data_IF_870429207158
#
_entry.id   IF_870429207158
#
_cell.length_a   1.000
_cell.length_b   1.000
_cell.length_c   1.000
_cell.angle_alpha   90.00
_cell.angle_beta   90.00
_cell.angle_gamma   90.00
#
_symmetry.space_group_name_H-M   'P 1'
#
loop_
_entity.id
_entity.type
_entity.pdbx_description
1 polymer ?
#
# COMPACT_ATOMS: atom_id res chain seq x y z
N UNK A 1 2.22 -12.53 -6.41
CA UNK A 1 1.59 -13.50 -7.69
C UNK A 1 0.57 -14.09 -6.51
N UNK A 2 -1.14 -14.79 -7.36
CA UNK A 2 -2.09 -15.44 -6.64
C UNK A 2 -1.74 -16.58 -5.50
N UNK A 3 -0.68 -17.30 -6.28
CA UNK A 3 -0.03 -18.40 -5.14
C UNK A 3 0.62 -17.99 -3.90
N UNK A 4 1.50 -16.99 -3.58
CA UNK A 4 1.78 -16.37 -2.87
C UNK A 4 0.60 -15.93 -1.64
N UNK A 5 -0.35 -15.17 -2.22
CA UNK A 5 -1.76 -14.71 -1.55
C UNK A 5 -2.25 -16.29 -1.11
N UNK A 6 -2.52 -17.46 -1.85
CA UNK A 6 -2.78 -18.52 -1.35
C UNK A 6 -1.46 -19.33 0.09
N UNK A 7 -1.11 -19.10 0.00
CA UNK A 7 0.22 -19.35 1.28
C UNK A 7 -0.33 -18.45 2.81
N UNK A 8 -0.25 -17.27 2.11
CA UNK A 8 -0.62 -16.52 3.53
C UNK A 8 -2.58 -16.55 3.72
N UNK A 9 -3.11 -16.85 3.20
CA UNK A 9 -4.52 -17.60 3.24
C UNK A 9 -4.66 -19.06 4.33
N UNK A 10 -3.62 -19.81 4.30
CA UNK A 10 -3.40 -20.89 5.04
C UNK A 10 -2.20 -20.52 6.32
N UNK A 11 -2.20 -19.37 6.46
CA UNK A 11 -1.06 -18.73 7.67
C UNK A 11 0.27 -19.18 7.34
N UNK A 12 0.76 -19.54 5.79
CA UNK A 12 2.40 -20.13 5.99
C UNK A 12 3.17 -19.19 5.43
N UNK A 13 2.72 -17.68 6.47
CA UNK A 13 3.58 -16.72 6.25
C UNK A 13 5.39 -16.83 5.71
N UNK A 14 5.99 -17.34 6.83
CA UNK A 14 7.35 -17.67 6.42
C UNK A 14 7.43 -18.11 5.09
N UNK A 15 6.75 -19.23 4.74
CA UNK A 15 6.92 -19.38 3.13
C UNK A 15 6.51 -18.59 2.03
N UNK A 16 5.74 -17.83 2.28
CA UNK A 16 5.53 -16.72 1.60
C UNK A 16 6.45 -15.66 1.59
N UNK A 17 7.27 -14.90 2.28
CA UNK A 17 8.30 -14.14 2.78
C UNK A 17 9.75 -14.86 1.62
N UNK A 18 10.01 -15.98 1.89
CA UNK A 18 10.76 -16.97 1.09
C UNK A 18 10.63 -16.96 -0.21
N UNK A 19 9.12 -17.22 -0.67
CA UNK A 19 9.01 -17.51 -2.27
C UNK A 19 9.07 -15.36 -2.75
N UNK A 20 9.22 -15.07 -1.69
CA UNK A 20 9.20 -12.95 -2.50
C UNK A 20 10.67 -13.04 -2.50
N UNK A 21 11.03 -13.34 -1.07
CA UNK A 21 12.54 -12.47 -1.55
C UNK A 21 13.73 -13.40 -1.78
N UNK A 22 13.66 -14.83 -2.21
CA UNK A 22 14.58 -15.37 -2.42
C UNK A 22 14.97 -14.71 -4.21
N UNK A 23 13.40 -14.58 -5.05
CA UNK A 23 13.82 -14.27 -6.24
C UNK A 23 14.40 -13.20 -6.50
N UNK A 24 13.87 -11.91 -5.70
CA UNK A 24 14.65 -10.67 -5.37
C UNK A 24 15.76 -10.32 -4.93
N UNK A 25 16.08 -11.40 -4.55
CA UNK A 25 17.99 -11.57 -3.96
C UNK A 25 18.47 -11.69 -5.45
N UNK A 26 17.99 -12.88 -5.65
CA UNK A 26 18.85 -13.12 -7.22
C UNK A 26 18.67 -12.56 -8.26
N UNK A 27 17.77 -11.51 -8.22
CA UNK A 27 17.74 -10.51 -9.35
C UNK A 27 18.68 -9.54 -9.13
N UNK A 28 18.54 -9.21 -7.38
CA UNK A 28 19.85 -8.17 -7.30
C UNK A 28 20.94 -8.43 -7.78
N UNK A 29 21.57 -9.70 -7.41
CA UNK A 29 22.87 -10.38 -7.55
C UNK A 29 23.07 -10.02 -8.51
N UNK A 30 22.68 -10.90 -9.87
CA UNK A 30 22.88 -10.60 -11.32
C UNK A 30 22.57 -9.08 -11.76
N UNK A 31 21.66 -8.29 -11.63
CA UNK A 31 21.82 -6.53 -11.76
C UNK A 31 22.63 -5.95 -11.47
N UNK A 32 22.79 -6.07 -9.99
CA UNK A 32 24.03 -4.98 -9.47
C UNK A 32 25.77 -5.18 -10.33
N UNK A 33 26.38 -6.41 -10.14
CA UNK A 33 27.16 -6.69 -11.27
C UNK A 33 27.30 -6.23 -12.44
N UNK A 34 25.66 -7.04 -13.10
CA UNK A 34 25.50 -6.45 -14.59
C UNK A 34 25.39 -5.21 -14.99
N UNK A 35 24.96 -4.12 -14.74
CA UNK A 35 25.32 -2.91 -14.46
C UNK A 35 26.49 -1.96 -13.99
N UNK A 36 27.22 -2.60 -12.97
CA UNK A 36 28.35 -2.31 -12.94
C UNK A 36 29.59 -2.78 -13.62
N UNK A 37 29.54 -3.40 -14.27
CA UNK A 37 30.75 -4.34 -14.76
C UNK A 37 30.12 -4.43 -16.62
N UNK A 38 29.61 -4.68 -17.14
CA UNK A 38 28.69 -4.89 -17.98
C UNK A 38 27.72 -4.16 -19.00
N UNK A 39 27.44 -2.60 -18.48
CA UNK A 39 26.80 -1.91 -18.76
C UNK A 39 25.15 -1.72 -19.51
N UNK A 40 24.57 -3.54 -18.60
CA UNK A 40 23.42 -4.02 -19.34
C UNK A 40 22.33 -3.51 -19.73
N UNK A 41 22.13 -3.51 -20.97
CA UNK A 41 21.09 -3.01 -22.03
C UNK A 41 19.69 -3.05 -21.52
N UNK A 42 18.64 -2.26 -21.49
CA UNK A 42 17.29 -2.65 -20.98
C UNK A 42 16.45 -3.99 -21.23
N UNK A 43 17.01 -4.72 -22.36
CA UNK A 43 16.50 -6.05 -22.72
C UNK A 43 17.03 -7.13 -21.95
N UNK A 44 18.27 -7.04 -21.84
CA UNK A 44 18.99 -8.13 -20.61
C UNK A 44 18.21 -7.37 -18.83
N UNK A 45 18.24 -6.05 -18.91
CA UNK A 45 17.34 -5.72 -17.49
C UNK A 45 16.31 -6.48 -17.54
N UNK A 46 14.73 -6.02 -18.35
CA UNK A 46 13.89 -6.87 -18.55
C UNK A 46 13.96 -8.62 -18.64
N UNK A 47 14.58 -9.18 -18.95
CA UNK A 47 15.24 -10.94 -19.26
C UNK A 47 15.60 -11.49 -17.74
N UNK A 48 16.22 -10.55 -17.02
CA UNK A 48 16.58 -10.84 -15.09
C UNK A 48 14.92 -10.80 -14.63
N UNK A 49 14.58 -10.12 -15.37
CA UNK A 49 13.17 -9.73 -14.12
C UNK A 49 12.17 -10.80 -14.52
N UNK A 50 12.15 -10.87 -15.80
CA UNK A 50 11.32 -11.90 -16.37
C UNK A 50 11.29 -13.28 -15.68
N UNK A 51 12.90 -13.55 -15.42
CA UNK A 51 13.48 -14.70 -15.46
C UNK A 51 13.09 -15.27 -13.46
N UNK A 52 12.80 -13.60 -13.01
CA UNK A 52 12.96 -13.59 -11.48
C UNK A 52 11.50 -13.85 -10.94
N UNK A 53 10.58 -13.48 -11.71
CA UNK A 53 8.72 -13.91 -11.56
C UNK A 53 8.68 -15.38 -12.09
N UNK A 54 9.21 -16.17 -13.16
CA UNK A 54 9.48 -17.40 -13.45
C UNK A 54 9.53 -18.52 -12.31
N UNK A 55 10.79 -17.74 -11.80
CA UNK A 55 11.64 -18.18 -10.33
C UNK A 55 10.55 -18.41 -8.96
N UNK A 56 9.84 -16.94 -8.85
CA UNK A 56 8.75 -16.92 -7.54
C UNK A 56 7.93 -17.67 -8.13
N UNK A 57 7.02 -17.75 -9.38
CA UNK A 57 6.13 -18.44 -9.44
C UNK A 57 6.29 -20.14 -9.10
N UNK A 58 7.81 -20.68 -9.55
CA UNK A 58 8.10 -22.38 -9.38
C UNK A 58 7.79 -22.60 -7.64
N UNK A 59 8.62 -21.14 -7.43
CA UNK A 59 9.00 -21.98 -5.96
C UNK A 59 7.55 -21.92 -4.96
N UNK A 60 6.84 -20.33 -5.25
CA UNK A 60 4.76 -20.48 -4.94
C UNK A 60 4.61 -21.91 -5.24
N UNK A 61 4.55 -22.35 -6.37
CA UNK A 61 3.85 -23.61 -6.63
C UNK A 61 4.66 -24.85 -6.21
N UNK A 62 5.73 -25.08 -6.04
CA UNK A 62 6.12 -26.24 -4.56
C UNK A 62 5.86 -26.12 -3.47
N UNK A 63 6.18 -24.85 -2.60
CA UNK A 63 5.14 -24.37 -1.37
C UNK A 63 3.89 -24.70 -1.49
N UNK A 64 2.63 -25.02 -2.15
CA UNK A 64 2.06 -24.91 -2.13
C UNK A 64 1.59 -26.55 -2.07
N UNK A 65 2.40 -26.95 -3.27
CA UNK A 65 2.26 -28.36 -3.37
C UNK A 65 2.62 -29.35 -2.21
N UNK A 66 3.51 -29.03 -1.58
CA UNK A 66 4.09 -29.30 -0.02
C UNK A 66 2.77 -29.22 1.05
N UNK A 67 1.89 -28.46 0.82
CA UNK A 67 0.75 -28.02 1.96
C UNK A 67 -0.33 -28.99 1.58
N UNK A 68 -0.37 -29.89 0.60
CA UNK A 68 -1.56 -30.85 0.17
C UNK A 68 -2.45 -29.83 -1.06
N UNK A 69 -2.01 -28.71 -1.39
CA UNK A 69 -3.00 -27.88 -1.95
C UNK A 69 -2.37 -28.01 -3.82
N UNK A 70 -3.27 -28.74 -4.32
CA UNK A 70 -3.14 -29.40 -5.51
C UNK A 70 -4.17 -28.40 -6.60
N UNK A 71 -3.42 -27.97 -7.31
CA UNK A 71 -4.39 -27.34 -8.88
C UNK A 71 -4.85 -28.17 -9.58
N UNK A 72 -6.46 -28.18 -9.35
CA UNK A 72 -7.15 -29.42 -10.24
C UNK A 72 -8.44 -28.29 -11.02
N UNK A 73 -8.05 -28.70 -12.76
CA UNK A 73 -9.01 -27.93 -13.49
C UNK A 73 -10.69 -28.46 -13.23
N UNK A 74 -10.78 -30.29 -12.57
CA UNK A 74 -11.83 -30.36 -12.18
C UNK A 74 -12.72 -29.90 -11.76
N UNK A 75 -12.64 -28.90 -10.40
CA UNK A 75 -13.46 -27.94 -9.98
C UNK A 75 -13.50 -26.85 -10.75
N UNK A 76 -13.22 -26.08 -12.01
CA UNK A 76 -14.04 -25.52 -12.69
C UNK A 76 -15.19 -25.07 -13.09
N UNK A 77 -15.92 -23.72 -12.76
CA UNK A 77 -16.73 -23.48 -13.23
C UNK A 77 -17.10 -21.99 -13.49
N UNK A 78 -17.72 -21.86 -14.63
CA UNK A 78 -18.11 -20.55 -15.26
C UNK A 78 -18.60 -19.83 -13.77
N UNK A 79 -19.98 -20.27 -13.12
CA UNK A 79 -20.93 -19.97 -12.51
C UNK A 79 -19.53 -19.72 -11.03
N UNK A 80 -18.64 -20.71 -10.43
CA UNK A 80 -17.70 -19.94 -9.70
C UNK A 80 -16.53 -18.94 -10.03
N UNK A 81 -16.71 -18.91 -10.84
CA UNK A 81 -15.50 -17.82 -11.43
C UNK A 81 -16.40 -16.64 -11.78
N UNK A 82 -17.45 -16.29 -11.77
CA UNK A 82 -17.87 -15.28 -11.74
C UNK A 82 -18.43 -14.61 -10.58
N UNK A 83 -18.72 -15.74 -9.34
CA UNK A 83 -18.74 -15.53 -8.02
C UNK A 83 -17.56 -14.76 -6.60
N UNK A 84 -16.66 -15.68 -7.98
CA UNK A 84 -15.19 -15.28 -7.24
C UNK A 84 -14.84 -13.53 -7.57
N UNK A 85 -15.04 -13.09 -9.12
CA UNK A 85 -15.31 -12.06 -9.61
C UNK A 85 -15.82 -11.29 -9.19
N UNK A 86 -17.04 -11.19 -9.04
CA UNK A 86 -18.26 -10.27 -8.29
C UNK A 86 -17.40 -9.68 -6.86
N UNK A 87 -17.32 -10.89 -6.56
CA UNK A 87 -16.39 -10.75 -4.38
C UNK A 87 -15.39 -9.97 -4.96
N UNK A 88 -14.35 -10.31 -5.58
CA UNK A 88 -13.29 -9.61 -5.94
C UNK A 88 -12.83 -8.45 -6.79
N UNK A 89 -13.85 -7.94 -7.06
CA UNK A 89 -13.95 -6.91 -8.53
C UNK A 89 -14.19 -5.89 -7.67
N UNK A 90 -14.63 -5.54 -6.95
CA UNK A 90 -14.56 -4.31 -5.87
C UNK A 90 -12.98 -3.79 -5.03
N UNK A 91 -12.66 -4.87 -4.57
CA UNK A 91 -11.25 -4.59 -4.28
C UNK A 91 -10.05 -4.51 -5.24
N UNK A 92 -10.14 -5.08 -6.47
CA UNK A 92 -9.81 -5.04 -7.57
C UNK A 92 -9.77 -3.29 -7.65
N UNK A 93 -10.97 -2.71 -8.23
CA UNK A 93 -11.37 -1.69 -8.52
C UNK A 93 -10.53 -0.55 -7.14
N UNK A 94 -10.67 -1.14 -6.05
CA UNK A 94 -10.13 -0.34 -5.27
C UNK A 94 -8.40 -0.03 -5.17
N UNK A 95 -7.75 -1.63 -5.49
CA UNK A 95 -6.42 -1.03 -5.93
C UNK A 95 -5.68 -0.14 -7.05
N UNK A 96 -6.70 0.04 -7.94
CA UNK A 96 -6.36 0.57 -9.40
C UNK A 96 -6.43 2.16 -8.63
N UNK A 97 -7.73 2.60 -8.39
CA UNK A 97 -8.09 3.72 -7.64
C UNK A 97 -6.87 4.19 -7.11
N UNK A 98 -6.25 3.35 -5.68
CA UNK A 98 -4.77 3.51 -5.43
C UNK A 98 -3.27 3.86 -5.85
N UNK A 99 -3.15 3.16 -7.16
CA UNK A 99 -2.25 3.28 -8.06
C UNK A 99 -2.52 4.80 -9.09
N UNK A 100 -4.00 4.91 -9.13
CA UNK A 100 -4.05 6.24 -9.83
C UNK A 100 -3.67 7.36 -9.14
N UNK A 101 -4.55 7.11 -7.79
CA UNK A 101 -4.16 8.32 -6.47
C UNK A 101 -2.79 8.84 -5.94
N UNK A 102 -1.47 7.09 -5.76
CA UNK A 102 -0.36 7.68 -5.91
C UNK A 102 0.23 7.73 -7.50
N UNK A 103 0.08 8.38 -8.23
CA UNK A 103 0.22 8.70 -9.93
C UNK A 103 0.35 9.88 -9.88
N UNK A 104 -1.13 9.99 -9.90
CA UNK A 104 -1.51 11.49 -10.39
C UNK A 104 -0.76 12.85 -9.88
N UNK A 105 -0.95 12.68 -9.05
CA UNK A 105 0.05 14.40 -8.32
C UNK A 105 1.09 14.38 -9.10
N UNK A 106 2.04 13.40 -9.17
CA UNK A 106 3.14 13.57 -10.17
C UNK A 106 2.76 13.88 -11.93
N UNK A 107 1.98 13.47 -12.16
CA UNK A 107 1.42 13.14 -13.55
C UNK A 107 1.22 14.99 -13.69
N UNK A 108 0.19 15.63 -12.61
CA UNK A 108 -0.10 16.70 -12.51
C UNK A 108 0.79 18.14 -12.35
N UNK A 109 1.43 17.61 -11.54
CA UNK A 109 2.97 18.61 -11.08
C UNK A 109 3.61 18.40 -12.56
N UNK A 110 3.91 17.31 -13.04
CA UNK A 110 4.41 17.36 -14.20
C UNK A 110 4.31 18.15 -15.34
N UNK A 111 2.83 18.18 -15.90
CA UNK A 111 1.52 19.08 -16.64
C UNK A 111 1.94 20.60 -16.40
N UNK A 112 1.80 20.73 -15.24
CA UNK A 112 1.18 22.15 -14.59
C UNK A 112 2.68 22.96 -13.91
N UNK A 113 3.56 22.54 -13.83
CA UNK A 113 4.65 23.10 -13.15
C UNK A 113 5.75 22.37 -13.69
N UNK A 114 6.06 21.52 -14.80
CA UNK A 114 7.25 20.89 -15.07
C UNK A 114 7.85 19.72 -14.26
N UNK A 115 8.64 19.16 -15.57
CA UNK A 115 9.84 18.16 -14.92
C UNK A 115 10.56 18.48 -13.41
N UNK A 116 11.27 19.25 -12.96
CA UNK A 116 11.95 19.46 -12.23
C UNK A 116 10.93 19.96 -11.04
N UNK A 117 10.06 20.34 -10.55
CA UNK A 117 9.22 20.25 -9.74
C UNK A 117 8.51 19.12 -9.39
N UNK A 118 8.46 18.35 -10.41
CA UNK A 118 7.74 16.80 -10.08
C UNK A 118 9.31 15.97 -9.92
N UNK A 119 10.24 15.74 -10.09
CA UNK A 119 11.40 15.19 -9.28
C UNK A 119 11.41 15.80 -8.18
N UNK A 120 11.22 17.44 -7.51
CA UNK A 120 11.74 17.11 -5.94
C UNK A 120 10.52 16.41 -5.13
N UNK A 121 9.26 16.83 -6.04
CA UNK A 121 8.14 16.27 -5.47
C UNK A 121 7.93 14.35 -5.19
N UNK A 122 8.99 13.83 -6.45
CA UNK A 122 8.71 12.65 -6.11
C UNK A 122 9.67 12.02 -5.59
N UNK A 123 10.47 12.72 -4.92
CA UNK A 123 11.68 11.83 -4.03
C UNK A 123 11.00 12.21 -2.59
N UNK A 124 10.25 13.52 -2.26
CA UNK A 124 9.78 13.72 -1.26
C UNK A 124 8.69 12.58 -0.96
N UNK A 125 7.71 12.23 -1.48
CA UNK A 125 6.70 11.38 -1.98
C UNK A 125 7.06 9.88 -1.80
N UNK A 126 8.23 10.31 -2.33
CA UNK A 126 8.67 8.49 -2.02
C UNK A 126 9.53 8.09 -0.83
N UNK A 127 10.01 8.98 -0.31
CA UNK A 127 10.35 8.71 0.69
C UNK A 127 9.07 8.78 1.69
N UNK A 128 8.52 9.52 1.95
CA UNK A 128 6.89 9.28 3.03
C UNK A 128 6.27 7.94 2.15
N UNK A 129 6.17 7.78 0.92
CA UNK A 129 5.17 6.64 0.55
C UNK A 129 5.96 5.13 1.14
N UNK A 130 7.63 5.20 0.98
CA UNK A 130 7.92 4.07 1.94
C UNK A 130 7.56 3.55 3.23
N UNK A 131 7.78 4.62 3.90
CA UNK A 131 7.01 4.43 5.15
C UNK A 131 6.03 3.27 5.38
N UNK A 132 4.48 3.49 4.44
CA UNK A 132 3.79 2.42 4.63
C UNK A 132 4.20 0.89 4.33
N UNK A 133 5.18 0.84 4.07
CA UNK A 133 5.67 -0.56 3.71
C UNK A 133 5.72 -1.17 4.83
N UNK A 134 6.27 0.00 5.99
CA UNK A 134 6.81 -0.88 7.32
C UNK A 134 5.20 -0.92 7.98
N UNK A 135 4.08 -0.17 7.84
CA UNK A 135 2.89 -0.40 8.82
C UNK A 135 2.32 -1.67 7.98
N UNK A 136 2.33 -1.66 6.45
CA UNK A 136 2.19 -2.97 5.68
C UNK A 136 2.61 -4.45 5.96
N UNK A 137 3.96 -4.03 6.93
CA UNK A 137 4.49 -5.71 7.22
C UNK A 137 3.84 -5.45 8.73
N UNK A 138 3.96 -4.84 9.62
CA UNK A 138 3.19 -5.06 11.15
C UNK A 138 2.17 -5.13 10.96
N UNK A 139 1.20 -4.95 9.56
CA UNK A 139 -0.46 -5.41 9.42
C UNK A 139 -0.88 -7.06 8.62
N UNK A 140 0.47 -7.80 8.12
CA UNK A 140 0.25 -8.76 7.27
C UNK A 140 -0.48 -9.34 7.78
N UNK A 141 -0.41 -10.19 8.96
CA UNK A 141 -1.59 -11.21 9.89
C UNK A 141 -3.02 -10.55 10.18
N UNK A 142 -2.57 -9.24 10.33
CA UNK A 142 -4.06 -8.53 10.48
C UNK A 142 -5.62 -9.16 9.82
N UNK A 143 -5.06 -8.82 8.29
CA UNK A 143 -6.44 -9.07 7.25
C UNK A 143 -7.26 -10.59 7.77
N UNK A 144 -6.09 -11.86 7.86
CA UNK A 144 -6.14 -13.40 7.73
C UNK A 144 -7.56 -13.02 9.28
N UNK A 145 -6.42 -12.36 10.90
CA UNK A 145 -6.88 -12.55 11.96
C UNK A 145 -8.07 -11.56 11.86
N UNK A 146 -8.50 -11.07 11.39
CA UNK A 146 -9.61 -10.19 10.73
C UNK A 146 -11.10 -10.72 10.47
N UNK A 147 -10.72 -11.66 9.60
CA UNK A 147 -11.61 -12.60 8.56
C UNK A 147 -11.62 -13.62 8.96
N UNK A 148 -10.90 -14.10 10.36
CA UNK A 148 -11.23 -15.56 11.36
C UNK A 148 -12.01 -14.64 12.43
N UNK A 149 -12.30 -13.33 13.03
CA UNK A 149 -12.87 -12.86 14.22
C UNK A 149 -14.12 -12.41 13.31
N UNK A 150 -14.10 -12.37 12.20
CA UNK A 150 -15.24 -10.53 11.65
C UNK A 150 -16.63 -11.59 12.24
N UNK A 151 -17.28 -12.65 12.68
CA UNK A 151 -18.36 -13.30 13.33
C UNK A 151 -18.78 -12.35 15.15
N UNK A 152 -17.44 -12.03 15.37
CA UNK A 152 -17.04 -11.76 16.87
C UNK A 152 -16.70 -10.44 16.78
N UNK A 153 -17.80 -9.17 17.08
CA UNK A 153 -17.18 -7.92 16.90
C UNK A 153 -16.94 -7.37 17.94
N UNK A 154 -16.74 -8.04 19.03
CA UNK A 154 -16.19 -7.62 20.82
C UNK A 154 -14.74 -7.92 20.40
N UNK A 155 -14.45 -8.96 19.79
CA UNK A 155 -12.85 -9.53 19.00
C UNK A 155 -12.31 -8.52 18.38
N UNK A 156 -12.83 -8.48 17.65
CA UNK A 156 -12.77 -7.01 15.99
C UNK A 156 -11.99 -5.94 16.79
N UNK A 157 -13.06 -5.60 17.48
CA UNK A 157 -13.05 -4.10 18.28
C UNK A 157 -11.76 -3.86 19.08
N UNK A 158 -11.54 -5.09 20.37
CA UNK A 158 -10.42 -5.26 20.79
C UNK A 158 -9.08 -4.88 20.24
N UNK A 159 -9.49 -5.83 19.14
CA UNK A 159 -8.11 -5.95 17.91
C UNK A 159 -8.25 -4.59 17.56
N UNK A 160 -8.77 -3.71 16.82
CA UNK A 160 -8.63 -2.28 16.32
C UNK A 160 -7.95 -1.51 17.68
N UNK A 161 -8.72 -1.87 18.54
CA UNK A 161 -8.22 -0.80 19.70
C UNK A 161 -6.72 -0.58 20.41
N UNK A 162 -6.48 -1.91 20.12
CA UNK A 162 -4.95 -2.73 20.96
C UNK A 162 -3.92 -2.19 19.49
N UNK A 163 -4.09 -2.47 17.94
CA UNK A 163 -3.27 -2.16 17.29
C UNK A 163 -3.64 -0.36 17.01
N UNK A 164 -4.67 0.34 16.90
CA UNK A 164 -4.93 1.57 16.48
C UNK A 164 -3.75 2.50 17.61
N UNK A 165 -3.93 2.06 18.66
CA UNK A 165 -2.78 2.82 19.91
C UNK A 165 -1.30 2.47 19.75
N UNK A 166 -1.01 1.32 19.45
CA UNK A 166 0.64 0.91 18.96
C UNK A 166 0.80 1.51 17.60
N UNK A 167 -0.26 1.46 16.51
CA UNK A 167 0.42 1.95 15.28
C UNK A 167 0.55 3.43 15.37
N UNK A 168 -0.34 4.15 16.15
CA UNK A 168 -0.58 5.53 16.33
C UNK A 168 0.62 6.11 16.76
N UNK A 169 1.21 5.25 18.11
CA UNK A 169 2.25 5.70 18.57
C UNK A 169 3.67 5.79 17.60
N UNK A 170 3.94 4.45 17.02
CA UNK A 170 4.81 4.56 16.15
C UNK A 170 4.55 5.73 15.03
N UNK A 171 3.56 5.80 14.09
CA UNK A 171 3.31 6.51 13.13
C UNK A 171 3.66 8.36 13.76
N UNK A 172 2.98 8.64 14.77
CA UNK A 172 3.74 9.98 15.95
C UNK A 172 5.15 9.80 15.84
N UNK A 173 6.19 8.62 16.18
CA UNK A 173 7.26 8.80 16.29
C UNK A 173 7.81 8.90 14.75
N UNK A 174 7.62 8.14 13.82
CA UNK A 174 7.83 8.10 12.63
C UNK A 174 7.72 9.49 11.90
N UNK A 175 6.55 10.35 12.01
CA UNK A 175 6.43 11.17 11.58
C UNK A 175 7.39 12.48 12.08
N UNK A 176 7.44 12.46 13.35
CA UNK A 176 8.24 13.82 13.71
C UNK A 176 9.80 12.99 13.55
N UNK A 177 10.25 12.19 13.71
CA UNK A 177 11.60 11.77 13.10
C UNK A 177 11.82 12.09 11.61
N UNK A 178 10.70 12.04 10.73
CA UNK A 178 10.94 12.23 9.28
C UNK A 178 10.76 13.57 9.19
N UNK A 179 10.26 14.12 10.04
CA UNK A 179 9.86 16.03 10.16
C UNK A 179 11.27 16.57 10.61
N UNK A 180 12.11 16.21 11.47
CA UNK A 180 13.18 16.87 12.04
C UNK A 180 14.64 16.15 11.20
N UNK A 181 14.68 15.54 10.84
CA UNK A 181 15.84 14.31 9.74
C UNK A 181 15.35 14.85 8.30
N UNK A 182 14.53 15.43 8.20
CA UNK A 182 13.67 15.49 6.72
C UNK A 182 15.58 16.15 5.44
N UNK A 183 15.62 17.27 6.32
CA UNK A 183 16.67 18.21 5.20
C UNK A 183 18.50 17.05 5.66
N UNK A 184 18.32 16.15 6.39
CA UNK A 184 19.46 15.57 6.33
C UNK A 184 19.69 14.00 5.40
N UNK A 185 18.16 13.94 5.71
CA UNK A 185 18.19 12.44 4.83
C UNK A 185 17.85 12.72 2.97
N UNK A 186 17.70 14.10 2.50
CA UNK A 186 17.42 14.74 1.69
C UNK A 186 19.25 14.74 1.32
N UNK A 187 20.22 15.28 1.87
CA UNK A 187 20.92 15.97 1.59
C UNK A 187 22.13 14.58 1.59
N UNK A 188 22.05 13.81 2.31
CA UNK A 188 22.65 11.84 2.36
C UNK A 188 22.52 11.61 1.48
N UNK A 189 21.38 11.68 0.75
CA UNK A 189 20.98 10.76 -0.57
C UNK A 189 20.87 11.00 -1.80
N UNK A 190 21.18 12.64 -1.91
CA UNK A 190 20.39 13.55 -3.54
C UNK A 190 21.43 14.47 -3.18
N UNK A 191 22.36 14.72 -2.20
CA UNK A 191 23.51 15.48 -2.88
C UNK A 191 23.35 17.04 -2.86
N UNK A 192 22.17 17.34 -2.01
CA UNK A 192 22.21 19.41 -2.26
C UNK A 192 21.79 19.44 -3.45
N UNK A 193 21.23 18.84 -4.41
CA UNK A 193 20.55 19.49 -5.39
C UNK A 193 18.82 19.19 -5.44
N UNK A 194 18.15 18.65 -4.74
CA UNK A 194 17.06 19.01 -4.03
C UNK A 194 16.28 19.40 -2.85
N UNK A 195 16.71 20.45 -2.19
CA UNK A 195 16.09 21.48 -1.31
C UNK A 195 14.99 21.59 -1.39
N UNK A 196 14.65 21.94 -1.96
CA UNK A 196 13.13 21.91 -2.52
C UNK A 196 12.01 21.17 -1.71
N UNK A 197 12.75 19.45 -2.32
CA UNK A 197 11.94 18.10 -1.10
C UNK A 197 12.20 18.28 0.03
N UNK A 198 12.67 19.26 0.71
CA UNK A 198 12.86 19.03 1.96
C UNK A 198 11.73 19.83 2.76
N UNK A 199 11.04 20.63 2.72
CA UNK A 199 9.79 21.08 2.26
C UNK A 199 8.66 20.45 2.27
N UNK A 200 8.57 20.09 1.12
CA UNK A 200 7.55 19.08 0.80
C UNK A 200 7.69 17.72 1.55
N UNK A 201 8.72 17.19 1.93
CA UNK A 201 8.88 15.82 2.93
C UNK A 201 8.41 16.54 4.24
N UNK A 202 8.79 17.83 4.61
CA UNK A 202 8.03 17.78 6.17
C UNK A 202 6.63 18.16 6.42
N UNK A 203 6.06 18.56 5.06
CA UNK A 203 4.21 18.51 5.04
C UNK A 203 3.90 17.04 5.01
N UNK A 204 4.29 15.99 4.11
CA UNK A 204 4.06 14.95 4.10
C UNK A 204 4.85 14.24 4.98
N UNK A 205 5.01 14.24 6.07
CA UNK A 205 5.47 13.36 7.07
C UNK A 205 3.99 13.42 8.44
N UNK A 206 3.27 14.74 8.09
CA UNK A 206 2.12 14.49 8.78
C UNK A 206 1.24 13.74 8.36
N UNK A 207 1.11 13.47 7.22
CA UNK A 207 0.56 12.33 6.67
C UNK A 207 0.86 10.96 6.99
N UNK A 208 1.52 10.53 7.47
CA UNK A 208 2.40 9.50 8.13
C UNK A 208 1.05 8.82 9.55
N UNK A 209 0.60 9.79 10.19
CA UNK A 209 0.15 9.23 11.07
C UNK A 209 -0.92 8.74 10.19
N UNK A 210 -1.92 9.48 9.37
CA UNK A 210 -3.48 9.14 8.65
C UNK A 210 -3.08 7.82 8.00
N UNK A 211 -1.93 7.80 6.93
CA UNK A 211 -1.51 6.56 6.62
C UNK A 211 -1.27 5.28 6.91
N UNK A 212 -0.48 5.28 8.41
CA UNK A 212 -0.80 3.75 8.99
C UNK A 212 -1.96 3.52 9.66
N UNK A 213 -3.25 4.92 9.92
CA UNK A 213 -4.21 4.13 10.50
C UNK A 213 -5.33 3.52 9.54
N UNK A 214 -4.97 4.67 8.41
CA UNK A 214 -5.47 3.75 7.16
C UNK A 214 -5.30 2.76 7.01
N UNK A 215 -4.11 2.32 6.61
CA UNK A 215 -3.54 0.58 6.86
C UNK A 215 -4.18 -0.42 7.51
N UNK A 216 -4.24 0.33 9.00
CA UNK A 216 -5.41 -0.75 10.11
C UNK A 216 -6.73 -0.86 9.33
N UNK A 217 -7.06 0.50 9.62
CA UNK A 217 -9.19 0.40 9.17
C UNK A 217 -9.60 0.07 7.84
N UNK A 218 -8.64 -0.13 6.66
CA UNK A 218 -8.71 -0.43 5.84
C UNK A 218 -8.68 -2.06 5.37
N UNK A 219 -7.44 -2.75 6.25
CA UNK A 219 -7.53 -3.99 6.69
C UNK A 219 -8.36 -4.64 7.37
N UNK A 220 -9.25 -3.95 8.07
CA UNK A 220 -10.10 -4.43 8.93
C UNK A 220 -11.38 -4.50 8.26
N UNK A 221 -11.97 -3.21 7.39
CA UNK A 221 -12.60 -3.54 6.73
C UNK A 221 -13.20 -4.24 5.50
N UNK A 222 -11.55 -4.20 4.87
CA UNK A 222 -11.26 -5.38 4.00
C UNK A 222 -11.82 -6.80 4.39
N UNK A 223 -10.81 -7.17 5.28
CA UNK A 223 -11.34 -8.75 6.21
C UNK A 223 -12.28 -9.48 6.62
N UNK A 224 -13.27 -8.26 7.02
CA UNK A 224 -14.65 -7.98 7.24
C UNK A 224 -15.33 -8.26 6.10
N UNK A 225 -14.94 -8.58 4.49
CA UNK A 225 -15.47 -8.78 3.24
C UNK A 225 -16.48 -6.89 3.04
N UNK A 226 -15.96 -5.94 3.95
CA UNK A 226 -16.56 -4.75 3.51
C UNK A 226 -15.98 -3.95 2.07
N UNK A 227 -15.42 -4.54 0.91
CA UNK A 227 -14.65 -4.13 0.19
C UNK A 227 -14.99 -2.85 -0.91
N UNK A 228 -16.71 -3.19 -0.64
CA UNK A 228 -17.39 -2.00 -1.69
C UNK A 228 -16.85 -0.49 -0.86
N UNK A 229 -17.43 -0.53 0.48
CA UNK A 229 -17.00 0.81 1.23
C UNK A 229 -15.73 1.48 1.09
N UNK A 230 -14.85 0.73 1.07
CA UNK A 230 -13.37 1.04 1.26
C UNK A 230 -12.80 1.41 -0.74
N UNK A 231 -13.23 0.56 -1.89
CA UNK A 231 -13.54 1.10 -3.22
C UNK A 231 -14.35 2.39 -3.34
N UNK A 232 -15.73 2.50 -2.63
CA UNK A 232 -16.05 4.08 -2.86
C UNK A 232 -15.47 5.35 -2.15
N UNK A 233 -14.69 4.87 -0.53
CA UNK A 233 -13.72 6.31 -0.07
C UNK A 233 -12.37 6.17 -0.81
N UNK A 234 -12.04 5.07 -1.15
CA UNK A 234 -10.49 5.44 -2.31
C UNK A 234 -11.30 6.38 -3.42
N UNK A 235 -12.29 6.03 -4.23
CA UNK A 235 -12.81 6.81 -5.12
C UNK A 235 -12.93 8.21 -4.71
N UNK A 236 -13.75 8.80 -4.12
CA UNK A 236 -14.29 9.56 -3.36
C UNK A 236 -13.20 10.61 -3.04
N UNK A 237 -11.80 10.02 -2.04
CA UNK A 237 -10.71 10.37 -2.54
C UNK A 237 -9.67 10.80 -3.30
N UNK A 238 -9.49 9.56 -4.20
CA UNK A 238 -9.11 10.13 -6.12
C UNK A 238 -9.58 11.40 -6.38
N UNK A 239 -10.86 11.44 -6.59
CA UNK A 239 -11.64 12.61 -6.82
C UNK A 239 -11.76 13.83 -6.44
N UNK A 240 -11.26 13.85 -4.92
CA UNK A 240 -11.10 15.19 -3.87
C UNK A 240 -10.13 15.41 -4.72
N UNK A 241 -8.65 14.23 -4.50
CA UNK A 241 -6.86 14.67 -4.65
C UNK A 241 -7.00 15.68 -6.02
N UNK A 242 -7.11 14.89 -6.96
CA UNK A 242 -7.17 15.14 -8.62
C UNK A 242 -7.73 16.54 -8.86
N UNK A 243 -8.94 16.85 -8.52
CA UNK A 243 -9.69 18.21 -8.22
C UNK A 243 -8.89 19.23 -7.57
N UNK A 244 -8.74 19.57 -5.87
CA UNK A 244 -8.20 19.92 -5.39
C UNK A 244 -6.52 20.68 -5.86
N UNK A 245 -6.23 19.71 -6.36
CA UNK A 245 -4.27 19.51 -7.27
C UNK A 245 -4.53 20.27 -8.37
N UNK A 246 -5.80 20.24 -8.89
CA UNK A 246 -5.14 20.61 -10.62
C UNK A 246 -5.86 22.39 -10.36
N UNK A 247 -6.72 22.64 -9.24
CA UNK A 247 -6.63 24.16 -8.72
C UNK A 247 -5.73 24.48 -8.07
N UNK A 248 -5.01 24.11 -6.78
CA UNK A 248 -3.84 24.58 -5.93
C UNK A 248 -2.77 24.44 -6.87
N UNK A 249 -2.16 23.49 -7.37
CA UNK A 249 -1.05 23.44 -8.33
C UNK A 249 -0.60 24.77 -8.72
N UNK A 250 -1.45 25.09 -9.96
CA UNK A 250 -1.05 26.10 -10.64
C UNK A 250 -0.65 27.43 -9.70
N UNK A 251 -1.28 27.61 -8.60
CA UNK A 251 -1.56 28.55 -7.91
C UNK A 251 0.08 28.42 -6.16
N UNK A 252 -0.05 27.37 -6.04
CA UNK A 252 0.86 27.39 -4.77
C UNK A 252 1.83 26.18 -4.44
N UNK A 253 2.19 25.12 -6.13
CA UNK A 253 3.45 24.84 -6.20
C UNK A 253 3.27 23.45 -5.65
N UNK A 254 4.05 22.90 -5.88
CA UNK A 254 3.89 21.23 -5.12
C UNK A 254 3.71 21.38 -3.80
N UNK A 255 4.28 22.29 -2.74
CA UNK A 255 3.63 22.27 -1.71
C UNK A 255 2.21 22.02 -1.13
N UNK A 256 1.22 22.70 -2.37
CA UNK A 256 -0.03 22.48 -2.47
C UNK A 256 -0.12 21.02 -2.49
N UNK A 257 0.19 20.27 -3.28
CA UNK A 257 -0.13 18.72 -3.38
C UNK A 257 0.16 18.05 -2.23
N UNK A 258 1.43 18.55 -1.56
CA UNK A 258 2.04 17.75 -0.35
C UNK A 258 0.88 17.81 0.86
N UNK A 259 0.16 19.36 0.96
CA UNK A 259 -0.61 19.75 1.87
C UNK A 259 -2.23 18.89 1.46
N UNK A 260 -2.54 18.49 0.66
CA UNK A 260 -3.80 18.12 -0.85
C UNK A 260 -3.57 16.55 0.19
N UNK A 261 -2.53 16.17 -0.32
CA UNK A 261 -2.28 14.31 0.02
C UNK A 261 -2.73 14.14 1.74
N UNK A 262 -1.78 15.00 2.47
CA UNK A 262 -2.28 14.84 3.80
C UNK A 262 -3.53 14.98 4.34
N UNK A 263 -3.86 15.87 4.01
CA UNK A 263 -5.08 16.35 3.93
C UNK A 263 -6.15 15.12 3.35
N UNK A 264 -5.88 14.26 2.34
CA UNK A 264 -6.83 13.32 1.85
C UNK A 264 -6.21 12.08 2.33
N UNK A 265 -5.59 11.89 3.08
CA UNK A 265 -4.57 10.54 3.80
C UNK A 265 -6.24 10.79 5.59
N UNK A 266 -6.04 11.63 5.93
CA UNK A 266 -6.86 12.53 6.99
C UNK A 266 -8.38 12.13 6.99
N UNK A 267 -8.84 12.72 5.44
CA UNK A 267 -10.23 12.18 5.28
C UNK A 267 -10.24 10.85 4.66
N UNK A 268 -9.62 10.05 4.40
CA UNK A 268 -9.72 8.54 4.22
C UNK A 268 -9.90 7.95 5.68
N UNK A 269 -8.84 8.03 6.32
CA UNK A 269 -9.14 7.51 7.82
C UNK A 269 -10.45 8.05 8.68
N UNK A 270 -10.80 9.06 8.55
CA UNK A 270 -11.71 10.04 9.67
C UNK A 270 -13.07 9.07 8.51
N UNK A 271 -13.20 8.72 7.52
CA UNK A 271 -14.58 8.35 7.00
C UNK A 271 -14.68 6.55 6.88
N UNK A 272 -13.22 6.17 7.12
CA UNK A 272 -13.16 4.78 7.21
C UNK A 272 -13.36 4.52 8.77
N UNK A 273 -13.23 5.19 9.87
CA UNK A 273 -13.16 4.83 11.42
C UNK A 273 -14.57 5.55 11.41
N UNK A 274 -15.46 6.20 10.90
CA UNK A 274 -16.75 5.99 10.90
C UNK A 274 -17.73 5.10 10.52
N UNK A 275 -17.37 4.91 9.73
CA UNK A 275 -17.96 3.09 8.89
C UNK A 275 -17.79 2.33 9.60
N UNK A 276 -16.81 1.53 10.00
CA UNK A 276 -16.09 0.93 11.02
C UNK A 276 -17.04 0.83 12.17
N UNK A 277 -16.94 2.13 13.20
CA UNK A 277 -17.42 1.84 14.59
C UNK A 277 -18.55 1.52 14.17
N UNK A 278 -19.44 2.57 13.02
CA UNK A 278 -21.12 2.16 12.92
C UNK A 278 -20.98 0.35 12.21
N UNK A 279 -20.56 0.05 11.73
CA UNK A 279 -20.39 -1.62 11.29
C UNK A 279 -20.63 -2.37 12.85
N UNK A 280 -19.50 -2.21 13.49
CA UNK A 280 -19.20 -2.42 14.91
C UNK A 280 -20.31 -2.93 15.58
N UNK A 281 -20.93 -1.31 15.78
CA UNK A 281 -22.33 -0.68 16.91
C UNK A 281 -23.21 -1.51 16.03
N UNK A 282 -23.76 -1.93 15.20
CA UNK A 282 -25.01 -2.19 14.31
C UNK A 282 -24.64 -4.01 14.14
N UNK A 283 -23.41 -4.35 14.25
CA UNK A 283 -23.12 -6.09 14.30
C UNK A 283 -23.22 -6.57 16.04
N UNK A 284 -22.92 -5.50 16.98
CA UNK A 284 -23.35 -5.96 18.15
C UNK A 284 -24.53 -6.05 18.58
N UNK A 285 -26.14 -5.05 18.47
CA UNK A 285 -27.09 -4.43 18.30
C UNK A 285 -28.11 -5.59 17.70
N UNK A 286 -27.15 -6.61 16.99
CA UNK A 286 -28.12 -8.13 16.31
C UNK A 286 -27.91 -9.13 17.36
N UNK A 287 -26.92 -9.17 18.06
CA UNK A 287 -26.37 -10.48 19.00
C UNK A 287 -27.34 -10.45 20.25
N UNK A 288 -27.68 -9.44 20.74
CA UNK A 288 -28.12 -9.09 22.03
C UNK A 288 -29.85 -9.26 21.63
#
# INVERSE_FOLDING_TARGET
TVNNKALSGINEYKKQFLSFLLPRILILAVILPGLYLYSMSAGNLLLVMFAGIAINLVISVIYLRKNEIRLSFKYFSLKGIQKILAISLPLGIAVVFNLLYDKLDLLLISKLRGFDEAAYYSIAYGIFKSSSITFSFLLVSGFTRVAELHREPSEVRKFLNEHAKFIGIICVICSLLLFIFAEFIINVFYTGKFENSVNVLRILSFGIIAMGLNNLTGIILNGMGYFKIVMFITLYALIMNVVLNAFLIPKYGIAASAVITVFTEFFIFAVEWYYLKKILVNLQSKKT
#
